data_IF_176222202532
#
_entry.id   IF_176222202532
#
_cell.length_a   1.000
_cell.length_b   1.000
_cell.length_c   1.000
_cell.angle_alpha   90.00
_cell.angle_beta   90.00
_cell.angle_gamma   90.00
#
_symmetry.space_group_name_H-M   'P 1'
#
loop_
_entity.id
_entity.type
_entity.pdbx_description
1 polymer ?
#
# COMPACT_ATOMS: atom_id res chain seq x y z
N UNK A 1 -14.14 23.45 -9.09
CA UNK A 1 -14.98 22.73 -8.38
C UNK A 1 -14.89 22.70 -7.03
N UNK A 2 -15.40 22.59 -5.99
CA UNK A 2 -14.91 22.43 -4.37
C UNK A 2 -14.98 20.63 -4.46
N UNK A 3 -13.81 20.62 -3.84
CA UNK A 3 -13.06 19.28 -3.32
C UNK A 3 -14.60 18.42 -2.67
N UNK A 4 -14.76 19.14 -1.17
CA UNK A 4 -15.62 18.30 -0.55
C UNK A 4 -16.89 18.48 -0.98
N UNK A 5 -17.58 19.52 -1.99
CA UNK A 5 -19.00 18.87 -2.27
C UNK A 5 -18.78 17.72 -3.70
N UNK A 6 -17.31 17.77 -4.31
CA UNK A 6 -17.11 16.28 -5.02
C UNK A 6 -17.31 14.97 -4.32
N UNK A 7 -16.71 15.15 -3.17
CA UNK A 7 -16.55 14.08 -1.88
C UNK A 7 -17.50 13.18 -1.65
N UNK A 8 -18.72 14.38 -1.24
CA UNK A 8 -19.80 14.18 -0.74
C UNK A 8 -20.29 13.46 -2.07
N UNK A 9 -20.78 14.19 -3.24
CA UNK A 9 -21.49 13.54 -4.10
C UNK A 9 -21.15 12.15 -4.41
N UNK A 10 -20.00 11.87 -4.56
CA UNK A 10 -19.43 10.16 -4.71
C UNK A 10 -19.59 9.31 -3.49
N UNK A 11 -19.67 9.82 -2.27
CA UNK A 11 -20.39 9.53 -1.19
C UNK A 11 -21.76 8.60 -1.08
N UNK A 12 -22.79 9.82 -1.87
CA UNK A 12 -23.76 9.29 -2.20
C UNK A 12 -24.09 8.32 -2.98
N UNK A 13 -23.28 8.08 -4.21
CA UNK A 13 -23.24 7.19 -4.84
C UNK A 13 -22.87 6.05 -5.19
N UNK A 14 -21.96 6.35 -3.50
CA UNK A 14 -21.61 4.99 -3.25
C UNK A 14 -22.25 3.77 -2.31
N UNK A 15 -23.59 4.63 -1.79
CA UNK A 15 -24.72 4.09 -1.03
C UNK A 15 -25.09 3.33 -2.13
N UNK A 16 -25.62 3.75 -3.16
CA UNK A 16 -26.43 3.38 -3.84
C UNK A 16 -26.23 2.09 -4.70
N UNK A 17 -24.50 1.54 -4.52
CA UNK A 17 -24.18 0.47 -5.21
C UNK A 17 -24.38 -0.65 -4.83
N UNK A 18 -25.56 -1.54 -5.55
CA UNK A 18 -25.88 -2.36 -5.33
C UNK A 18 -25.16 -4.22 -5.14
N UNK A 19 -24.55 -3.72 -6.48
CA UNK A 19 -23.27 -4.55 -6.85
C UNK A 19 -21.76 -4.71 -5.97
N UNK A 20 -21.68 -6.07 -5.37
CA UNK A 20 -20.39 -5.73 -4.65
C UNK A 20 -19.25 -6.16 -5.08
N UNK A 21 -18.89 -6.91 -6.91
CA UNK A 21 -17.99 -6.46 -7.69
C UNK A 21 -18.06 -5.27 -7.92
N UNK A 22 -18.41 -4.29 -7.71
CA UNK A 22 -18.47 -3.02 -7.91
C UNK A 22 -17.65 -2.40 -6.99
N UNK A 23 -17.83 -2.54 -6.20
CA UNK A 23 -17.70 -2.04 -4.71
C UNK A 23 -15.92 -2.41 -4.61
N UNK A 24 -15.42 -3.78 -4.44
CA UNK A 24 -14.50 -4.37 -4.46
C UNK A 24 -13.26 -3.65 -5.93
N UNK A 25 -14.34 -3.51 -7.15
CA UNK A 25 -13.31 -2.87 -8.29
C UNK A 25 -12.71 -1.16 -7.74
N UNK A 26 -13.55 -0.89 -6.62
CA UNK A 26 -13.30 0.88 -6.49
C UNK A 26 -12.41 0.72 -5.45
N UNK A 27 -12.73 0.07 -4.14
CA UNK A 27 -12.54 -0.39 -3.44
C UNK A 27 -10.01 -0.67 -3.69
N UNK A 28 -9.81 -1.70 -4.69
CA UNK A 28 -8.93 -1.83 -5.22
C UNK A 28 -8.10 -0.76 -5.78
N UNK A 29 -8.58 0.34 -6.68
CA UNK A 29 -8.51 1.57 -7.44
C UNK A 29 -7.98 2.61 -6.04
N UNK A 30 -8.85 2.73 -5.07
CA UNK A 30 -8.69 3.62 -4.51
C UNK A 30 -7.15 3.04 -3.37
N UNK A 31 -7.07 1.97 -3.18
CA UNK A 31 -5.76 0.94 -2.82
C UNK A 31 -4.42 1.21 -3.38
N UNK A 32 -4.73 1.06 -5.11
CA UNK A 32 -3.42 1.21 -5.44
C UNK A 32 -3.15 2.16 -5.79
N UNK A 33 -3.81 3.24 -6.01
CA UNK A 33 -3.84 5.12 -6.11
C UNK A 33 -3.15 5.34 -4.77
N UNK A 34 -3.89 5.01 -3.28
CA UNK A 34 -2.50 5.17 -2.37
C UNK A 34 -1.55 4.80 -2.18
N UNK A 35 -1.01 3.20 -2.34
CA UNK A 35 0.15 2.66 -2.65
C UNK A 35 1.39 3.11 -3.49
N UNK A 36 0.60 3.64 -4.52
CA UNK A 36 1.36 4.23 -5.41
C UNK A 36 1.97 5.58 -5.37
N UNK A 37 1.09 6.37 -4.32
CA UNK A 37 1.69 7.32 -3.31
C UNK A 37 2.03 7.46 -2.52
N UNK A 38 2.03 6.36 -1.73
CA UNK A 38 2.71 6.11 -0.76
C UNK A 38 4.19 5.95 -0.38
N UNK A 39 5.17 7.55 -0.31
CA UNK A 39 6.35 7.65 -0.09
C UNK A 39 7.09 6.40 0.68
N UNK A 40 7.39 5.67 0.13
CA UNK A 40 8.16 4.31 1.22
C UNK A 40 9.80 5.46 1.76
N UNK A 41 9.06 5.72 3.23
CA UNK A 41 10.34 6.67 3.85
C UNK A 41 11.60 6.07 3.04
N UNK A 42 12.86 6.69 3.05
CA UNK A 42 14.13 6.85 2.30
C UNK A 42 14.80 5.81 2.87
N UNK A 43 14.65 5.50 4.52
CA UNK A 43 15.18 4.97 5.56
C UNK A 43 14.76 3.07 5.09
N UNK A 44 13.40 3.07 5.06
CA UNK A 44 12.68 1.72 4.50
C UNK A 44 13.17 1.14 3.17
N UNK A 45 12.91 2.41 2.18
CA UNK A 45 13.45 1.85 1.01
C UNK A 45 15.04 1.37 1.07
N UNK A 46 15.86 2.35 1.81
CA UNK A 46 17.54 1.51 1.61
C UNK A 46 17.66 0.87 2.36
N UNK A 47 16.82 0.60 3.52
CA UNK A 47 16.98 -0.78 3.77
C UNK A 47 16.37 -2.26 3.14
N UNK A 48 15.22 -1.91 2.41
CA UNK A 48 14.80 -3.00 1.36
C UNK A 48 16.16 -2.97 0.12
N UNK A 49 16.78 -1.64 -0.14
CA UNK A 49 17.39 -2.09 -1.44
C UNK A 49 19.10 -2.91 -1.12
N UNK A 50 19.01 -2.58 0.37
CA UNK A 50 20.48 -3.40 0.92
C UNK A 50 19.76 -5.16 0.98
N UNK A 51 18.82 -5.22 1.37
CA UNK A 51 18.23 -6.65 1.59
C UNK A 51 18.29 -7.23 0.33
N UNK A 52 18.38 -6.44 -0.85
CA UNK A 52 17.79 -7.48 -2.12
C UNK A 52 19.18 -7.38 -2.42
N UNK A 53 20.43 -6.00 -2.18
CA UNK A 53 21.53 -6.84 -2.98
C UNK A 53 22.13 -8.10 -1.86
N UNK A 54 22.26 -7.81 -0.58
CA UNK A 54 22.44 -9.16 0.38
C UNK A 54 21.84 -10.23 -0.06
N UNK A 55 20.49 -10.73 -0.46
CA UNK A 55 19.92 -11.61 -1.40
C UNK A 55 20.79 -12.37 -2.63
N UNK A 56 20.94 -10.77 -3.32
CA UNK A 56 21.33 -11.72 -4.39
C UNK A 56 23.15 -12.02 -4.56
N UNK A 57 23.70 -11.63 -3.38
CA UNK A 57 25.13 -11.76 -3.01
C UNK A 57 25.22 -13.27 -2.36
N UNK A 58 23.62 -13.42 -1.81
CA UNK A 58 23.52 -14.72 -0.86
C UNK A 58 22.31 -15.40 -0.64
N UNK A 59 21.79 -16.16 -1.45
CA UNK A 59 20.39 -16.33 -1.49
C UNK A 59 19.64 -16.98 -0.44
N UNK A 60 20.61 -17.82 0.73
CA UNK A 60 20.44 -18.61 1.64
C UNK A 60 20.67 -17.75 2.92
N UNK A 61 21.30 -16.60 2.70
CA UNK A 61 20.71 -15.84 4.24
C UNK A 61 19.72 -14.76 4.36
N UNK A 62 18.42 -15.56 4.50
CA UNK A 62 16.73 -15.48 4.73
C UNK A 62 17.15 -14.64 6.04
N UNK A 63 16.47 -13.75 6.23
CA UNK A 63 16.35 -12.71 7.34
C UNK A 63 15.21 -13.69 8.41
N UNK A 64 16.20 -13.90 9.92
CA UNK A 64 15.11 -14.27 10.61
C UNK A 64 13.88 -12.81 11.19
N UNK A 65 13.25 -12.72 10.87
CA UNK A 65 11.82 -11.92 11.13
C UNK A 65 11.19 -12.05 12.93
N UNK A 66 11.89 -13.25 13.05
CA UNK A 66 11.71 -13.28 14.90
C UNK A 66 12.53 -12.07 15.41
N UNK A 67 13.85 -12.15 15.00
CA UNK A 67 14.81 -11.29 15.95
C UNK A 67 14.72 -9.74 15.46
N UNK A 68 13.75 -9.74 14.06
CA UNK A 68 14.18 -7.86 13.85
C UNK A 68 12.68 -7.76 15.10
N UNK A 69 11.39 -8.23 14.90
CA UNK A 69 10.46 -7.91 15.67
C UNK A 69 10.63 -7.40 17.19
N UNK A 70 12.01 -7.92 17.52
CA UNK A 70 12.26 -7.89 19.19
C UNK A 70 12.85 -6.24 19.01
N UNK A 71 13.34 -5.24 18.15
CA UNK A 71 13.54 -3.82 18.09
C UNK A 71 13.07 -3.00 17.17
N UNK A 72 11.49 -3.13 17.14
CA UNK A 72 10.62 -2.82 16.32
C UNK A 72 9.87 -1.66 17.46
#
# INVERSE_FOLDING_TARGET
>A
MDLQLRKYNFIQQLVDVEKESIMATLERVLKQEKEEHQEISTAHKKELDNRLKSYKENPDDVLDWSAVKENW
#
